data_IF_647232635453
#
_entry.id   IF_647232635453
#
_cell.length_a   1.000
_cell.length_b   1.000
_cell.length_c   1.000
_cell.angle_alpha   90.00
_cell.angle_beta   90.00
_cell.angle_gamma   90.00
#
_symmetry.space_group_name_H-M   'P 1'
#
loop_
_entity.id
_entity.type
_entity.pdbx_description
1 polymer ?
#
# COMPACT_ATOMS: atom_id res chain seq x y z
N UNK A 1 -53.24 -29.80 29.66
CA UNK A 1 -52.73 -28.45 29.34
C UNK A 1 -51.46 -28.51 28.15
N UNK A 2 -51.68 -28.79 27.06
CA UNK A 2 -50.56 -29.01 26.32
C UNK A 2 -50.68 -27.26 25.45
N UNK A 3 -49.97 -26.40 25.47
CA UNK A 3 -49.86 -25.19 24.82
C UNK A 3 -48.11 -25.31 24.05
N UNK A 4 -48.33 -26.48 22.70
CA UNK A 4 -47.28 -25.75 21.96
C UNK A 4 -47.75 -24.87 21.21
N UNK A 5 -46.64 -24.26 21.12
CA UNK A 5 -45.99 -22.75 20.89
C UNK A 5 -45.53 -22.79 19.89
N UNK A 6 -46.81 -22.94 18.66
CA UNK A 6 -46.25 -23.04 17.25
C UNK A 6 -45.58 -21.95 16.96
N UNK A 7 -43.81 -22.41 16.32
CA UNK A 7 -43.26 -21.30 15.62
C UNK A 7 -43.51 -21.41 14.38
N UNK A 8 -44.21 -19.72 14.24
CA UNK A 8 -43.93 -18.76 13.12
C UNK A 8 -43.16 -19.38 11.97
N UNK A 9 -43.00 -19.34 10.93
CA UNK A 9 -42.09 -18.97 9.89
C UNK A 9 -41.73 -17.92 10.03
N UNK A 10 -40.37 -17.29 10.86
CA UNK A 10 -40.02 -15.98 10.15
C UNK A 10 -40.34 -15.56 9.25
N UNK A 11 -41.26 -14.08 9.60
CA UNK A 11 -41.69 -13.42 8.47
C UNK A 11 -40.52 -13.22 7.16
N UNK A 12 -41.18 -13.18 6.00
CA UNK A 12 -40.48 -13.20 4.39
C UNK A 12 -39.92 -11.64 4.91
N UNK A 13 -40.13 -11.18 5.40
CA UNK A 13 -39.73 -9.36 5.71
C UNK A 13 -38.95 -9.24 6.92
N UNK A 14 -38.41 -9.97 8.11
CA UNK A 14 -37.71 -10.38 8.91
C UNK A 14 -36.51 -11.23 8.27
N UNK A 15 -36.37 -11.71 7.45
CA UNK A 15 -35.65 -12.70 7.07
C UNK A 15 -34.97 -11.64 5.81
N UNK A 16 -35.36 -10.71 4.92
CA UNK A 16 -34.97 -9.68 4.05
C UNK A 16 -34.41 -8.80 5.10
N UNK A 17 -34.96 -8.55 5.79
CA UNK A 17 -34.17 -7.41 7.26
C UNK A 17 -32.87 -7.92 7.57
N UNK A 18 -32.86 -9.09 8.19
CA UNK A 18 -32.21 -9.75 8.68
C UNK A 18 -30.54 -10.27 7.43
N UNK A 19 -30.94 -10.08 5.99
CA UNK A 19 -29.94 -10.53 4.97
C UNK A 19 -29.19 -8.50 4.97
N UNK A 20 -30.25 -8.02 4.73
CA UNK A 20 -29.45 -6.51 4.63
C UNK A 20 -29.02 -6.34 5.56
N UNK A 21 -29.39 -6.03 6.66
CA UNK A 21 -28.60 -5.95 7.85
C UNK A 21 -27.17 -6.34 8.12
N UNK A 22 -26.79 -8.00 7.78
CA UNK A 22 -25.69 -8.61 7.40
C UNK A 22 -24.98 -8.24 6.45
N UNK A 23 -25.36 -7.60 5.55
CA UNK A 23 -25.05 -7.22 4.30
C UNK A 23 -24.38 -5.88 4.20
N UNK A 24 -24.77 -4.67 4.75
CA UNK A 24 -24.66 -3.35 5.50
C UNK A 24 -23.56 -3.89 6.60
N UNK A 25 -23.47 -4.66 7.07
CA UNK A 25 -22.46 -4.72 8.44
C UNK A 25 -20.67 -5.00 7.65
N UNK A 26 -21.39 -6.23 6.39
CA UNK A 26 -20.04 -6.48 6.04
C UNK A 26 -19.37 -5.13 4.92
N UNK A 27 -20.20 -4.65 4.13
CA UNK A 27 -20.07 -3.48 3.39
C UNK A 27 -19.03 -2.60 4.61
N UNK A 28 -19.56 -2.33 5.72
CA UNK A 28 -18.76 -1.28 6.76
C UNK A 28 -17.33 -2.22 7.27
N UNK A 29 -17.15 -3.14 7.27
CA UNK A 29 -16.48 -4.02 7.39
C UNK A 29 -15.10 -3.75 6.57
N UNK A 30 -15.65 -4.04 5.02
CA UNK A 30 -14.64 -3.97 4.14
C UNK A 30 -14.14 -2.46 3.83
N UNK A 31 -14.88 -1.34 4.09
CA UNK A 31 -15.08 0.00 4.09
C UNK A 31 -13.95 0.32 5.21
N UNK A 32 -13.98 -0.12 6.54
CA UNK A 32 -13.25 0.23 7.73
C UNK A 32 -11.66 -0.30 7.20
N UNK A 33 -11.67 -1.73 6.27
CA UNK A 33 -10.23 -1.89 6.37
C UNK A 33 -9.31 -1.12 5.32
N UNK A 34 -10.38 -0.91 4.36
CA UNK A 34 -9.69 -0.02 3.13
C UNK A 34 -9.58 1.36 3.91
N UNK A 35 -9.94 1.72 4.77
CA UNK A 35 -9.40 2.72 5.40
C UNK A 35 -8.45 2.64 6.51
N UNK A 36 -8.06 1.63 6.99
CA UNK A 36 -7.11 1.29 7.69
C UNK A 36 -5.46 0.80 6.83
N UNK A 37 -5.63 0.51 6.04
CA UNK A 37 -4.93 0.14 5.00
C UNK A 37 -4.28 1.13 4.02
N UNK A 38 -5.49 2.50 3.80
CA UNK A 38 -5.14 3.74 3.66
C UNK A 38 -4.47 4.35 4.50
N UNK A 39 -4.65 4.55 6.00
CA UNK A 39 -4.24 5.29 6.79
C UNK A 39 -2.73 4.60 6.97
N UNK A 40 -2.85 2.98 6.88
CA UNK A 40 -1.13 2.68 7.09
C UNK A 40 -0.31 2.83 5.98
N UNK A 41 -0.84 3.53 4.89
CA UNK A 41 0.09 3.68 3.80
C UNK A 41 0.42 5.34 3.34
N UNK A 42 -0.41 5.86 3.85
CA UNK A 42 -0.60 7.43 4.05
C UNK A 42 0.18 8.08 5.56
N UNK A 43 0.66 7.25 6.63
CA UNK A 43 1.03 7.63 7.44
C UNK A 43 2.70 8.15 7.31
N UNK A 44 2.26 9.73 7.63
CA UNK A 44 3.04 10.43 7.36
C UNK A 44 4.59 10.10 8.54
N UNK A 45 4.16 8.89 9.14
CA UNK A 45 5.45 8.27 10.33
C UNK A 45 6.10 7.39 9.53
N UNK A 46 5.68 7.16 8.29
CA UNK A 46 6.30 5.32 7.32
C UNK A 46 6.94 6.56 6.75
N UNK A 47 8.89 5.95 6.40
CA UNK A 47 9.59 6.65 5.61
C UNK A 47 9.26 5.97 3.92
N UNK A 48 9.88 7.48 2.91
CA UNK A 48 9.26 6.94 1.23
C UNK A 48 9.70 5.62 1.35
N UNK A 49 10.64 5.15 2.11
CA UNK A 49 11.24 3.93 1.15
C UNK A 49 10.75 2.70 1.59
N UNK A 50 9.32 2.68 2.70
CA UNK A 50 8.56 1.45 2.97
C UNK A 50 7.39 1.86 2.61
N UNK A 51 6.80 3.25 2.30
CA UNK A 51 5.63 3.72 1.73
C UNK A 51 5.59 3.10 0.20
N UNK A 52 6.68 2.76 -0.62
CA UNK A 52 7.17 2.90 -2.23
C UNK A 52 7.27 1.48 -2.33
N UNK A 53 7.65 0.75 -1.12
CA UNK A 53 7.82 -0.96 -1.04
C UNK A 53 6.51 -1.64 -0.90
N UNK A 54 5.67 -0.78 0.06
CA UNK A 54 4.49 -1.59 0.02
C UNK A 54 3.17 -1.22 -0.68
N UNK A 55 3.95 -0.31 -1.69
CA UNK A 55 2.86 -0.30 -3.19
C UNK A 55 3.72 -1.15 -3.88
N UNK A 56 4.70 -1.24 -4.62
CA UNK A 56 5.61 -2.25 -5.06
C UNK A 56 4.92 -4.08 -4.65
N UNK A 57 4.95 -4.34 -3.99
CA UNK A 57 4.05 -5.76 -3.21
C UNK A 57 2.74 -5.37 -3.51
N UNK A 58 1.57 -4.51 -3.47
CA UNK A 58 0.46 -4.56 -3.94
C UNK A 58 0.08 -4.28 -5.12
N UNK A 59 0.84 -4.10 -6.01
CA UNK A 59 0.90 -4.18 -7.47
C UNK A 59 1.91 -4.81 -8.48
N UNK A 60 2.65 -5.61 -7.54
CA UNK A 60 3.62 -6.42 -8.02
C UNK A 60 4.51 -5.62 -9.21
N UNK A 61 4.72 -4.61 -8.82
CA UNK A 61 5.70 -3.53 -9.77
C UNK A 61 7.07 -2.93 -9.18
N UNK A 62 8.26 -3.18 -9.49
CA UNK A 62 9.10 -1.96 -8.99
C UNK A 62 9.20 -0.29 -9.34
N UNK A 63 9.89 -0.12 -8.65
CA UNK A 63 10.15 1.39 -8.96
C UNK A 63 11.11 1.63 -10.17
N UNK A 64 10.59 2.32 -11.42
CA UNK A 64 11.68 2.23 -12.53
C UNK A 64 12.57 3.04 -12.29
N UNK A 65 13.95 2.99 -12.56
CA UNK A 65 14.89 3.65 -12.84
C UNK A 65 15.01 4.77 -13.63
N UNK A 66 14.16 5.16 -14.56
CA UNK A 66 13.99 6.06 -15.17
C UNK A 66 13.37 7.40 -14.65
N UNK A 67 13.76 8.40 -14.07
CA UNK A 67 13.47 9.75 -13.37
C UNK A 67 11.90 10.09 -14.20
N UNK A 68 11.97 10.13 -15.77
CA UNK A 68 10.49 10.40 -16.31
C UNK A 68 9.69 9.51 -16.46
N UNK A 69 9.67 7.92 -15.97
CA UNK A 69 8.55 7.07 -16.22
C UNK A 69 7.42 8.32 -15.33
N UNK A 70 6.23 7.51 -16.42
CA UNK A 70 4.74 8.54 -15.60
C UNK A 70 4.20 7.95 -15.08
N UNK A 71 4.74 6.67 -14.51
CA UNK A 71 4.46 5.68 -12.74
C UNK A 71 4.93 6.25 -11.54
N UNK A 72 5.70 7.36 -12.02
CA UNK A 72 6.40 7.93 -11.17
C UNK A 72 5.28 9.09 -9.96
N UNK A 73 4.67 9.61 -11.13
CA UNK A 73 3.39 10.20 -10.52
C UNK A 73 2.21 9.36 -10.07
N UNK A 74 1.93 8.31 -10.38
CA UNK A 74 0.76 7.60 -9.64
C UNK A 74 1.34 6.87 -8.23
N UNK A 75 2.76 6.57 -8.13
CA UNK A 75 3.23 6.06 -7.05
C UNK A 75 3.35 7.64 -6.30
N UNK A 76 3.57 8.91 -6.56
CA UNK A 76 3.60 9.93 -5.81
C UNK A 76 2.28 9.86 -4.63
N UNK A 77 0.94 10.11 -5.87
CA UNK A 77 -0.03 9.87 -5.87
C UNK A 77 -0.42 8.89 -4.28
N UNK A 78 -0.51 7.91 -4.37
CA UNK A 78 -0.95 6.33 -4.15
C UNK A 78 -0.47 6.31 -3.03
N UNK A 79 1.14 6.58 -2.50
CA UNK A 79 2.12 6.26 -1.88
C UNK A 79 1.66 7.46 -0.94
N UNK A 80 1.24 8.76 -1.33
CA UNK A 80 1.56 10.11 -0.97
C UNK A 80 2.08 10.83 -0.36
N UNK A 81 3.40 10.71 -1.18
CA UNK A 81 4.58 10.98 -1.23
C UNK A 81 4.82 12.12 -2.79
N UNK A 82 5.91 13.61 -2.27
CA UNK A 82 6.22 14.26 -3.59
C UNK A 82 6.72 13.42 -4.33
N UNK A 83 6.85 13.64 -5.81
CA UNK A 83 7.59 13.10 -6.71
C UNK A 83 8.90 13.68 -6.79
N UNK A 84 9.19 14.56 -5.72
CA UNK A 84 10.83 14.47 -5.25
C UNK A 84 11.35 13.66 -4.29
N UNK A 85 10.31 13.24 -3.57
CA UNK A 85 10.92 12.32 -2.43
C UNK A 85 11.41 11.41 -2.95
N UNK A 86 10.15 10.87 -4.14
CA UNK A 86 9.90 9.19 -5.06
C UNK A 86 11.68 9.55 -6.09
N UNK A 87 11.89 10.52 -6.58
CA UNK A 87 13.51 10.84 -7.57
C UNK A 87 14.12 10.96 -6.49
N UNK A 88 14.38 10.72 -5.11
CA UNK A 88 15.16 10.96 -3.93
C UNK A 88 15.44 9.01 -3.73
N UNK A 89 14.67 8.64 -3.63
CA UNK A 89 14.60 6.62 -3.14
C UNK A 89 15.06 6.39 -4.62
N UNK A 90 14.77 6.77 -5.85
CA UNK A 90 15.02 6.04 -7.17
C UNK A 90 16.68 5.99 -7.04
N UNK A 91 17.48 7.59 -6.45
CA UNK A 91 18.41 7.80 -6.18
C UNK A 91 19.47 6.83 -4.90
N UNK A 92 18.93 6.61 -3.92
CA UNK A 92 19.07 5.93 -3.25
C UNK A 92 19.16 4.00 -3.59
N UNK A 93 18.27 3.71 -4.05
CA UNK A 93 18.66 2.52 -4.74
C UNK A 93 19.34 2.01 -6.16
N UNK A 94 20.10 3.53 -6.41
CA UNK A 94 20.68 3.38 -7.82
C UNK A 94 22.37 3.01 -6.63
N UNK A 95 22.72 1.41 -7.64
CA UNK A 95 24.01 1.41 -6.87
C UNK A 95 24.72 2.98 -7.18
N UNK A 96 25.43 3.65 -6.32
CA UNK A 96 26.41 4.32 -6.21
C UNK A 96 27.55 3.86 -7.09
N UNK A 97 27.89 3.47 -8.07
CA UNK A 97 29.49 3.07 -8.55
C UNK A 97 30.43 4.11 -7.74
N UNK A 98 31.07 3.20 -7.07
CA UNK A 98 31.96 3.78 -6.10
C UNK A 98 32.99 4.89 -7.23
N UNK A 99 33.05 5.69 -7.11
CA UNK A 99 33.68 6.40 -7.69
C UNK A 99 35.43 5.32 -7.78
N UNK A 100 36.12 5.23 -8.63
CA UNK A 100 36.84 4.70 -8.60
C UNK A 100 38.18 5.43 -8.41
N UNK A 101 38.71 4.65 -7.25
CA UNK A 101 39.99 5.83 -7.07
C UNK A 101 41.33 5.74 -7.84
N UNK A 102 40.96 6.48 -8.86
CA UNK A 102 42.25 6.87 -9.68
C UNK A 102 43.28 7.60 -9.09
N UNK A 103 44.05 6.91 -8.95
CA UNK A 103 45.78 7.69 -8.69
C UNK A 103 45.85 7.33 -7.39
N UNK A 104 46.54 6.29 -7.54
CA UNK A 104 47.83 5.35 -6.27
C UNK A 104 48.52 4.68 -7.32
N UNK A 105 49.61 4.99 -8.63
CA UNK A 105 50.49 4.29 -9.01
C UNK A 105 51.68 4.16 -7.67
N UNK A 106 52.38 2.99 -7.96
CA UNK A 106 53.92 2.55 -7.53
C UNK A 106 54.42 3.24 -8.27
N UNK A 107 54.89 4.23 -8.15
CA UNK A 107 56.22 5.21 -8.18
C UNK A 107 57.20 4.16 -7.72
N UNK A 108 57.74 3.40 -8.68
CA UNK A 108 58.88 2.34 -8.24
C UNK A 108 59.69 3.26 -9.13
N UNK A 109 60.64 3.67 -8.25
CA UNK A 109 62.22 4.55 -8.74
C UNK A 109 62.89 4.63 -7.77
N UNK A 110 64.19 4.10 -7.82
CA UNK A 110 65.33 4.46 -7.24
C UNK A 110 66.07 3.59 -6.29
#
# INVERSE_FOLDING_TARGET
MTETKTSAPHSTTELIRTHAERLALEERERAQRRRRDLAEQRSELNPPDVRIRAWEKLHALRLPNDPRHPILGVIAINTGLTLAQVREEQRARMPQRPARTQGQEPSDTG
#
